data_IF_547714209446
#
_entry.id   IF_547714209446
#
_cell.length_a   1.000
_cell.length_b   1.000
_cell.length_c   1.000
_cell.angle_alpha   90.00
_cell.angle_beta   90.00
_cell.angle_gamma   90.00
#
_symmetry.space_group_name_H-M   'P 1'
#
loop_
_entity.id
_entity.type
_entity.pdbx_description
1 polymer ?
#
# COMPACT_ATOMS: atom_id res chain seq x y z
N UNK A 1 9.16 -14.80 -11.96
CA UNK A 1 9.15 -15.41 -10.13
C UNK A 1 8.47 -14.83 -9.39
N UNK A 2 7.67 -15.69 -8.93
CA UNK A 2 6.40 -16.00 -8.20
C UNK A 2 6.79 -14.83 -6.69
N UNK A 3 5.61 -13.81 -6.45
CA UNK A 3 5.62 -13.51 -5.23
C UNK A 3 5.15 -14.32 -4.25
N UNK A 4 5.91 -14.44 -3.03
CA UNK A 4 5.71 -15.44 -2.38
C UNK A 4 5.17 -14.24 -1.11
N UNK A 5 3.72 -14.90 -0.23
CA UNK A 5 2.86 -14.10 0.64
C UNK A 5 4.04 -14.45 1.99
N UNK A 6 4.43 -13.89 2.72
CA UNK A 6 4.69 -13.25 4.04
C UNK A 6 3.35 -13.45 5.24
N UNK A 7 3.73 -14.18 6.00
CA UNK A 7 3.08 -14.07 7.13
C UNK A 7 3.66 -13.51 8.50
N UNK A 8 3.14 -13.06 9.14
CA UNK A 8 3.79 -12.51 10.28
C UNK A 8 3.79 -13.50 11.89
N UNK A 9 4.45 -14.81 11.62
CA UNK A 9 4.46 -15.46 12.98
C UNK A 9 4.98 -15.13 13.81
N UNK A 10 4.29 -15.17 15.13
CA UNK A 10 4.37 -14.91 16.89
C UNK A 10 5.75 -16.03 16.74
N UNK A 11 7.05 -15.03 17.17
CA UNK A 11 7.96 -16.24 17.89
C UNK A 11 7.29 -16.98 18.96
N UNK A 12 7.80 -18.31 19.32
CA UNK A 12 6.69 -18.93 21.20
C UNK A 12 7.83 -18.20 21.60
N UNK A 13 7.83 -17.11 22.78
CA UNK A 13 8.61 -16.73 23.77
C UNK A 13 7.91 -15.81 24.19
N UNK A 14 7.84 -14.85 25.38
CA UNK A 14 7.43 -13.48 25.76
C UNK A 14 8.51 -12.56 24.76
N UNK A 15 9.46 -12.36 24.75
CA UNK A 15 10.48 -11.71 23.95
C UNK A 15 10.98 -11.92 22.88
N UNK A 16 10.19 -13.43 22.12
CA UNK A 16 10.96 -13.57 20.57
C UNK A 16 10.04 -12.80 19.86
N UNK A 17 11.11 -11.98 18.71
CA UNK A 17 10.95 -11.35 18.04
C UNK A 17 10.21 -11.52 16.60
N UNK A 18 8.89 -11.22 16.61
CA UNK A 18 7.78 -11.51 15.51
C UNK A 18 8.56 -11.75 13.82
N UNK A 19 8.75 -13.31 13.07
CA UNK A 19 9.57 -13.12 11.98
C UNK A 19 8.62 -13.70 10.83
N UNK A 20 8.86 -12.78 9.91
CA UNK A 20 8.08 -13.03 8.66
C UNK A 20 8.59 -13.99 7.80
N UNK A 21 7.82 -14.97 7.88
CA UNK A 21 7.95 -16.51 7.04
C UNK A 21 7.70 -16.32 6.25
N UNK A 22 7.98 -17.17 4.89
CA UNK A 22 6.89 -17.06 3.49
C UNK A 22 6.65 -18.08 3.41
N UNK A 23 5.00 -17.83 3.41
CA UNK A 23 3.88 -18.76 3.28
C UNK A 23 4.00 -19.11 1.69
N UNK A 24 4.14 -20.22 1.37
CA UNK A 24 3.74 -20.80 0.23
C UNK A 24 2.78 -21.00 -0.15
N UNK A 25 2.21 -19.74 -0.96
CA UNK A 25 1.17 -19.56 -1.67
C UNK A 25 1.47 -20.24 -2.78
N UNK A 26 0.76 -21.34 -3.47
CA UNK A 26 1.21 -21.25 -4.63
C UNK A 26 0.90 -19.94 -5.84
N UNK A 27 1.34 -19.97 -6.83
CA UNK A 27 0.81 -18.47 -7.53
C UNK A 27 -0.29 -18.54 -8.32
N UNK A 28 -0.99 -17.43 -8.27
CA UNK A 28 -2.41 -17.43 -8.29
C UNK A 28 -2.55 -18.30 -10.06
N UNK A 29 -3.55 -18.88 -10.22
CA UNK A 29 -3.82 -19.93 -11.19
C UNK A 29 -4.01 -18.30 -12.89
N UNK A 30 -4.02 -18.71 -13.89
CA UNK A 30 -4.00 -17.71 -14.66
C UNK A 30 -5.40 -17.33 -14.96
N UNK A 31 -6.53 -18.36 -14.68
CA UNK A 31 -7.78 -17.61 -14.20
C UNK A 31 -7.96 -17.31 -13.22
N UNK A 32 -7.57 -16.65 -11.87
CA UNK A 32 -7.90 -15.97 -10.94
C UNK A 32 -7.30 -14.84 -11.72
N UNK A 33 -6.05 -14.58 -12.31
CA UNK A 33 -5.18 -13.39 -12.85
C UNK A 33 -6.47 -12.37 -13.56
N UNK A 34 -6.70 -13.60 -14.68
CA UNK A 34 -7.86 -12.87 -15.74
C UNK A 34 -9.44 -12.44 -14.92
N UNK A 35 -9.73 -12.86 -13.49
CA UNK A 35 -10.96 -12.71 -13.26
C UNK A 35 -10.42 -11.02 -12.06
N UNK A 36 -9.65 -11.33 -11.61
CA UNK A 36 -8.76 -10.01 -11.06
C UNK A 36 -8.73 -8.82 -11.65
N UNK A 37 -8.74 -9.05 -12.96
CA UNK A 37 -7.97 -7.91 -14.02
C UNK A 37 -9.60 -7.41 -14.97
N UNK A 38 -10.37 -8.53 -14.59
CA UNK A 38 -11.20 -8.28 -15.09
C UNK A 38 -12.68 -7.44 -14.11
N UNK A 39 -12.06 -7.56 -13.17
CA UNK A 39 -13.41 -7.19 -11.96
C UNK A 39 -12.38 -5.40 -11.96
N UNK A 40 -11.42 -4.96 -12.21
CA UNK A 40 -10.52 -3.87 -11.74
C UNK A 40 -10.92 -3.20 -13.13
N UNK A 41 -10.78 -3.72 -14.20
CA UNK A 41 -11.81 -3.08 -15.87
C UNK A 41 -12.69 -2.66 -15.65
N UNK A 42 -13.68 -3.79 -14.84
CA UNK A 42 -15.00 -3.24 -14.47
C UNK A 42 -15.45 -2.12 -13.45
N UNK A 43 -14.92 -2.35 -12.72
CA UNK A 43 -14.61 -1.24 -11.15
C UNK A 43 -14.42 -0.18 -11.97
N UNK A 44 -13.05 -0.17 -12.77
CA UNK A 44 -13.02 1.44 -13.25
C UNK A 44 -13.70 2.23 -14.20
N UNK A 45 -14.89 1.72 -14.54
CA UNK A 45 -15.98 1.73 -15.55
C UNK A 45 -17.05 2.11 -15.21
N UNK A 46 -17.89 1.53 -14.37
CA UNK A 46 -18.81 1.22 -13.67
C UNK A 46 -19.25 1.33 -11.58
N UNK A 47 -18.00 1.55 -11.19
CA UNK A 47 -17.76 1.91 -9.91
C UNK A 47 -17.66 -0.16 -9.44
N UNK A 48 -17.89 0.21 -7.98
CA UNK A 48 -17.98 -1.24 -7.25
C UNK A 48 -19.20 -1.82 -6.90
N UNK A 49 -20.23 -0.96 -6.89
CA UNK A 49 -21.94 -1.13 -6.98
C UNK A 49 -22.26 -1.41 -7.99
N UNK A 50 -21.91 -0.63 -9.05
CA UNK A 50 -22.46 -1.73 -10.70
C UNK A 50 -21.85 -2.61 -11.17
N UNK A 51 -20.95 -3.14 -10.55
CA UNK A 51 -19.78 -4.30 -11.19
C UNK A 51 -20.28 -5.50 -10.48
N UNK A 52 -21.04 -6.16 -11.39
CA UNK A 52 -21.71 -7.30 -11.17
C UNK A 52 -20.31 -8.85 -11.98
N UNK A 53 -21.00 -10.36 -10.93
CA UNK A 53 -20.11 -11.43 -12.05
C UNK A 53 -19.91 -11.71 -12.76
N UNK A 54 -21.32 -11.11 -13.33
CA UNK A 54 -21.81 -11.68 -15.19
C UNK A 54 -20.94 -10.67 -16.02
N UNK A 55 -20.49 -9.53 -15.56
CA UNK A 55 -19.61 -8.80 -15.75
C UNK A 55 -18.41 -8.69 -16.22
N UNK A 56 -17.77 -9.24 -14.88
CA UNK A 56 -16.36 -9.90 -14.34
C UNK A 56 -16.13 -11.20 -15.51
N UNK A 57 -17.05 -11.74 -15.34
CA UNK A 57 -16.75 -13.11 -16.36
C UNK A 57 -16.64 -13.11 -17.47
N UNK A 58 -17.61 -11.94 -18.19
CA UNK A 58 -17.53 -11.36 -19.44
C UNK A 58 -16.17 -10.52 -19.78
N UNK A 59 -15.91 -9.77 -18.95
CA UNK A 59 -14.33 -9.22 -19.25
C UNK A 59 -12.90 -9.98 -18.94
N UNK A 60 -13.51 -10.85 -18.39
CA UNK A 60 -12.51 -12.44 -17.79
C UNK A 60 -12.02 -13.30 -18.76
N UNK A 61 -13.11 -13.34 -19.64
CA UNK A 61 -13.50 -14.27 -21.47
C UNK A 61 -13.63 -15.55 -20.16
N UNK A 62 -14.59 -15.71 -19.39
CA UNK A 62 -15.12 -16.90 -19.27
C UNK A 62 -16.52 -17.21 -18.32
N UNK A 63 -16.83 -18.44 -17.96
CA UNK A 63 -18.24 -18.21 -17.59
C UNK A 63 -18.15 -18.05 -16.17
N UNK A 64 -19.29 -17.43 -15.84
CA UNK A 64 -20.15 -17.15 -14.45
C UNK A 64 -19.58 -18.48 -13.57
N UNK A 65 -20.01 -19.70 -13.84
CA UNK A 65 -19.61 -20.68 -12.98
C UNK A 65 -18.24 -21.10 -12.53
N UNK A 66 -17.21 -20.55 -14.23
CA UNK A 66 -15.40 -20.30 -13.94
C UNK A 66 -15.42 -19.70 -12.70
N UNK A 67 -16.01 -18.11 -12.47
CA UNK A 67 -15.71 -17.07 -11.69
C UNK A 67 -15.56 -17.95 -10.10
N UNK A 68 -17.36 -18.66 -9.83
CA UNK A 68 -17.60 -19.23 -8.64
C UNK A 68 -16.13 -20.30 -8.54
N UNK A 69 -16.08 -20.93 -8.81
CA UNK A 69 -15.00 -22.05 -8.87
C UNK A 69 -13.35 -21.22 -8.45
N UNK A 70 -13.25 -20.20 -9.00
CA UNK A 70 -11.88 -19.55 -8.77
C UNK A 70 -11.79 -18.74 -7.09
N UNK A 71 -13.31 -18.34 -7.00
CA UNK A 71 -13.55 -17.62 -6.10
C UNK A 71 -14.95 -17.87 -4.96
N UNK A 72 -14.72 -19.07 -4.17
CA UNK A 72 -16.04 -19.34 -3.84
C UNK A 72 -16.94 -18.67 -2.89
N UNK A 73 -16.72 -17.72 -2.82
CA UNK A 73 -17.09 -16.48 -1.77
C UNK A 73 -17.60 -15.12 -2.74
N UNK A 74 -17.98 -15.72 -4.44
CA UNK A 74 -18.83 -14.65 -5.02
C UNK A 74 -17.95 -13.30 -4.86
N UNK A 75 -18.92 -12.25 -5.24
CA UNK A 75 -18.37 -11.17 -5.77
C UNK A 75 -17.45 -10.11 -4.43
N UNK A 76 -17.88 -10.28 -3.23
CA UNK A 76 -16.83 -9.87 -1.96
C UNK A 76 -15.61 -10.69 -1.78
N UNK A 77 -15.57 -12.27 -2.51
CA UNK A 77 -14.26 -12.94 -2.80
C UNK A 77 -13.53 -12.19 -3.64
N UNK A 78 -13.91 -11.90 -5.06
CA UNK A 78 -13.29 -11.33 -5.79
C UNK A 78 -12.97 -9.89 -5.58
N UNK A 79 -13.83 -9.01 -4.99
CA UNK A 79 -13.22 -8.10 -4.29
C UNK A 79 -12.18 -7.87 -3.79
N UNK A 80 -11.74 -8.59 -2.70
CA UNK A 80 -10.89 -8.78 -1.66
C UNK A 80 -9.52 -9.05 -2.33
N UNK A 81 -9.90 -10.29 -3.05
CA UNK A 81 -8.64 -10.45 -3.88
C UNK A 81 -8.08 -9.50 -5.49
N UNK A 82 -9.55 -8.47 -5.68
CA UNK A 82 -8.95 -7.29 -6.03
C UNK A 82 -8.13 -6.51 -5.24
N UNK A 83 -8.54 -5.84 -4.19
CA UNK A 83 -7.77 -4.98 -3.33
C UNK A 83 -6.00 -5.54 -2.45
N UNK A 84 -6.44 -6.99 -2.33
CA UNK A 84 -5.21 -7.76 -2.03
C UNK A 84 -3.66 -7.95 -2.96
N UNK A 85 -4.38 -7.54 -4.57
CA UNK A 85 -3.63 -7.70 -5.99
C UNK A 85 -2.78 -6.38 -5.42
N UNK A 86 -3.94 -5.17 -5.86
CA UNK A 86 -3.67 -3.58 -5.88
C UNK A 86 -2.72 -3.29 -4.80
N UNK A 87 -2.78 -3.98 -3.63
CA UNK A 87 -2.09 -3.13 -2.77
C UNK A 87 -0.65 -3.94 -2.73
N UNK A 88 -0.72 -4.88 -3.03
CA UNK A 88 0.70 -5.88 -3.44
C UNK A 88 1.20 -5.18 -4.64
N UNK A 89 0.46 -5.17 -5.36
CA UNK A 89 1.36 -3.72 -6.93
C UNK A 89 1.76 -2.80 -6.10
N UNK A 90 0.77 -2.20 -5.60
CA UNK A 90 1.75 -1.12 -4.73
C UNK A 90 2.87 -0.72 -3.90
N UNK A 91 3.14 -1.82 -3.36
CA UNK A 91 3.84 -2.09 -2.67
C UNK A 91 5.24 -2.61 -3.53
N UNK A 92 4.70 -3.37 -4.14
CA UNK A 92 6.35 -3.88 -5.05
C UNK A 92 6.84 -2.67 -5.92
N UNK A 93 6.02 -1.76 -6.72
CA UNK A 93 6.27 -0.91 -7.40
C UNK A 93 7.19 -0.05 -6.24
N UNK A 94 6.64 0.44 -5.34
CA UNK A 94 7.40 1.59 -4.33
C UNK A 94 8.87 0.81 -3.79
N UNK A 95 9.02 -0.91 -3.91
CA UNK A 95 10.01 -1.85 -3.41
C UNK A 95 11.29 -1.53 -4.47
N UNK A 96 10.77 -1.04 -5.15
CA UNK A 96 11.73 -1.30 -7.04
C UNK A 96 12.63 0.09 -6.61
N UNK A 97 11.55 1.05 -6.85
CA UNK A 97 12.38 2.34 -6.56
C UNK A 97 12.90 2.91 -5.68
N UNK A 98 12.44 2.66 -4.48
CA UNK A 98 13.25 2.60 -3.12
C UNK A 98 14.46 1.67 -2.60
N UNK A 99 14.34 0.68 -3.53
CA UNK A 99 15.51 -0.24 -3.25
C UNK A 99 16.88 0.38 -4.19
N UNK A 100 16.38 0.92 -5.37
CA UNK A 100 17.47 2.02 -6.08
C UNK A 100 17.85 2.77 -5.54
N UNK A 101 17.48 3.60 -4.21
CA UNK A 101 18.02 4.76 -3.81
C UNK A 101 19.33 4.65 -3.54
N UNK A 102 20.29 5.87 -3.39
CA UNK A 102 21.63 6.21 -3.28
C UNK A 102 21.68 6.18 -1.45
N UNK A 103 20.82 6.86 -1.37
CA UNK A 103 20.96 7.88 0.06
C UNK A 103 19.33 8.21 0.43
N UNK A 104 19.50 9.06 1.53
CA UNK A 104 17.65 9.29 1.95
C UNK A 104 16.85 9.90 1.84
N UNK A 105 17.91 10.89 0.72
CA UNK A 105 16.60 11.72 0.27
C UNK A 105 15.73 11.19 -1.37
N UNK A 106 17.39 10.25 -2.24
CA UNK A 106 16.16 9.53 -3.13
C UNK A 106 15.04 8.45 -2.47
N UNK A 107 15.34 7.99 -1.39
CA UNK A 107 14.64 7.11 -0.73
C UNK A 107 13.02 7.65 -0.91
N UNK A 108 13.14 9.02 -0.29
CA UNK A 108 11.68 9.79 0.19
C UNK A 108 11.40 10.12 -1.24
N UNK A 109 12.26 10.73 -1.89
CA UNK A 109 12.02 11.34 -3.14
C UNK A 109 11.25 9.70 -4.10
N UNK A 110 11.60 8.85 -3.95
CA UNK A 110 11.35 7.45 -4.77
C UNK A 110 10.06 7.20 -4.17
N UNK A 111 9.87 6.98 -2.94
CA UNK A 111 8.63 6.46 -2.37
C UNK A 111 8.04 7.27 -2.39
N UNK A 112 7.60 8.83 -1.92
CA UNK A 112 6.51 9.82 -1.85
C UNK A 112 5.97 9.99 -3.78
N UNK A 113 7.28 10.12 -4.52
CA UNK A 113 6.70 10.47 -5.96
C UNK A 113 6.25 9.33 -6.46
N UNK A 114 6.02 7.76 -6.20
CA UNK A 114 6.03 6.74 -6.52
C UNK A 114 4.69 6.41 -5.96
N UNK A 115 4.41 6.52 -4.86
CA UNK A 115 2.90 6.53 -3.77
C UNK A 115 2.29 7.34 -4.82
N UNK A 116 2.51 8.68 -4.96
CA UNK A 116 1.45 9.44 -5.77
C UNK A 116 1.26 9.30 -6.71
N UNK A 117 2.16 8.88 -7.76
CA UNK A 117 1.89 8.79 -9.26
C UNK A 117 1.02 6.79 -9.41
N UNK A 118 1.02 5.99 -8.24
CA UNK A 118 0.39 5.00 -8.34
C UNK A 118 -0.91 5.40 -8.23
N UNK A 119 -1.03 6.04 -7.16
CA UNK A 119 -2.81 6.41 -6.64
C UNK A 119 -3.15 7.29 -7.35
N UNK A 120 -2.43 8.36 -8.13
CA UNK A 120 -3.59 9.27 -9.08
C UNK A 120 -3.85 8.48 -10.20
N UNK A 121 -3.26 7.87 -10.63
CA UNK A 121 -2.99 6.86 -11.87
C UNK A 121 -4.07 5.70 -11.99
N UNK A 122 -4.13 5.06 -10.98
CA UNK A 122 -5.41 4.28 -10.36
C UNK A 122 -6.63 4.61 -11.02
N UNK A 123 -7.00 3.64 -12.38
CA UNK A 123 -8.24 4.23 -12.72
C UNK A 123 -9.62 3.84 -11.81
N UNK A 124 -9.06 2.31 -11.70
CA UNK A 124 -10.49 2.03 -10.43
C UNK A 124 -10.67 3.06 -9.33
N UNK A 125 -9.31 3.43 -8.20
CA UNK A 125 -9.54 3.99 -7.28
C UNK A 125 -10.16 5.43 -7.27
N UNK A 126 -9.45 5.98 -8.68
CA UNK A 126 -9.91 7.30 -9.24
C UNK A 126 -11.84 7.50 -9.39
N UNK A 127 -12.08 6.49 -10.19
CA UNK A 127 -13.49 6.29 -10.25
C UNK A 127 -14.12 6.42 -8.97
N UNK A 128 -13.83 4.74 -8.13
CA UNK A 128 -14.39 4.92 -6.63
C UNK A 128 -14.50 6.24 -5.70
N UNK A 129 -13.25 6.95 -5.65
CA UNK A 129 -12.93 8.16 -4.90
C UNK A 129 -14.31 9.15 -5.38
N UNK A 130 -14.44 9.19 -6.94
CA UNK A 130 -15.48 10.25 -7.24
C UNK A 130 -16.67 10.08 -7.20
N UNK A 131 -17.42 8.62 -6.75
CA UNK A 131 -18.48 7.91 -7.54
C UNK A 131 -19.04 7.21 -6.12
N UNK A 132 -18.00 7.04 -5.79
CA UNK A 132 -18.12 6.07 -4.26
C UNK A 132 -17.60 6.22 -3.27
N UNK A 133 -17.20 7.21 -2.64
CA UNK A 133 -16.37 7.92 -1.31
C UNK A 133 -16.60 7.12 -0.11
N UNK A 134 -17.42 6.72 -0.08
CA UNK A 134 -18.16 6.57 1.26
C UNK A 134 -17.08 5.02 1.58
N UNK A 135 -16.93 4.14 0.06
CA UNK A 135 -15.87 2.59 0.37
C UNK A 135 -14.89 3.51 0.83
N UNK A 136 -14.25 4.40 0.54
CA UNK A 136 -12.59 4.99 0.98
C UNK A 136 -12.56 5.86 1.94
N UNK A 137 -13.32 6.87 1.92
CA UNK A 137 -13.51 7.87 3.26
C UNK A 137 -13.09 6.97 4.98
N UNK A 138 -13.99 5.96 5.02
CA UNK A 138 -13.38 5.24 6.49
C UNK A 138 -12.52 4.95 6.59
N UNK A 139 -11.25 5.07 5.48
CA UNK A 139 -9.67 4.69 5.75
C UNK A 139 -9.39 5.63 5.64
N UNK A 140 -9.22 7.00 5.34
CA UNK A 140 -8.45 8.40 5.60
C UNK A 140 -9.30 9.01 6.76
N UNK A 141 -10.14 8.65 7.22
CA UNK A 141 -10.89 9.42 8.25
C UNK A 141 -10.37 8.47 9.43
N UNK A 142 -10.57 9.10 10.61
CA UNK A 142 -10.24 9.32 12.23
C UNK A 142 -10.05 7.79 12.45
N UNK A 143 -10.82 6.97 11.89
CA UNK A 143 -10.68 5.48 12.67
C UNK A 143 -9.83 4.16 11.63
N UNK A 144 -9.56 4.75 10.82
CA UNK A 144 -8.48 3.52 9.64
C UNK A 144 -7.29 4.25 9.23
N UNK A 145 -7.36 5.34 9.59
CA UNK A 145 -5.44 6.07 8.58
C UNK A 145 -4.71 5.50 9.39
N UNK A 146 -4.90 4.85 10.55
CA UNK A 146 -3.76 4.22 11.76
C UNK A 146 -3.27 3.16 11.23
N UNK A 147 -3.99 2.30 10.47
CA UNK A 147 -3.71 1.01 9.86
C UNK A 147 -3.09 0.95 8.46
N UNK A 148 -3.34 2.02 7.85
CA UNK A 148 -2.49 2.73 6.84
C UNK A 148 -1.16 3.33 6.98
N UNK A 149 -0.83 3.84 8.43
CA UNK A 149 0.28 4.32 8.47
C UNK A 149 1.04 3.08 9.13
N UNK A 150 0.70 2.42 9.82
CA UNK A 150 1.34 1.23 10.21
C UNK A 150 2.15 0.64 9.34
N UNK A 151 0.75 -0.07 8.48
CA UNK A 151 1.49 -0.71 6.88
C UNK A 151 2.55 0.06 6.26
N UNK A 152 2.30 1.01 6.00
CA UNK A 152 3.61 2.28 5.02
C UNK A 152 4.58 1.99 6.17
N UNK A 153 4.49 2.43 7.21
CA UNK A 153 5.54 2.53 8.36
C UNK A 153 6.47 1.36 8.56
N UNK A 154 5.59 -0.12 8.31
CA UNK A 154 6.16 -1.35 8.55
C UNK A 154 7.16 -1.60 7.14
N UNK A 155 6.44 -0.99 6.31
CA UNK A 155 7.10 -1.21 4.86
C UNK A 155 8.32 -0.12 4.93
N UNK A 156 8.35 0.98 4.92
CA UNK A 156 9.38 1.90 4.66
C UNK A 156 10.24 1.95 5.69
N UNK A 157 10.18 1.72 6.94
CA UNK A 157 11.14 1.42 7.82
C UNK A 157 12.36 0.59 7.58
N UNK A 158 12.46 -0.16 6.69
CA UNK A 158 13.63 -1.09 5.96
C UNK A 158 14.61 -0.46 5.50
N UNK A 159 13.84 0.26 4.27
CA UNK A 159 14.49 1.35 3.17
C UNK A 159 15.41 2.54 3.83
N UNK A 160 14.37 3.16 4.55
CA UNK A 160 15.13 4.13 5.83
C UNK A 160 16.16 3.64 6.76
N UNK A 161 16.01 2.79 7.04
CA UNK A 161 17.02 1.84 8.41
C UNK A 161 18.52 1.78 7.84
N UNK A 162 19.09 2.06 6.49
CA UNK A 162 19.14 2.33 5.80
C UNK A 162 21.09 3.55 6.54
N UNK A 163 20.25 4.27 6.76
CA UNK A 163 20.46 5.88 7.34
C UNK A 163 19.81 5.91 8.32
N UNK A 164 19.15 5.73 9.21
CA UNK A 164 18.51 6.10 10.46
C UNK A 164 18.51 4.89 11.13
N UNK A 165 18.23 5.31 12.57
CA UNK A 165 17.60 4.52 13.66
C UNK A 165 16.19 4.34 13.54
N UNK A 166 16.27 3.22 14.14
CA UNK A 166 14.42 2.71 14.34
C UNK A 166 13.13 3.56 14.07
N UNK A 167 13.74 4.03 15.49
CA UNK A 167 12.94 5.23 16.05
C UNK A 167 12.71 6.62 14.76
N UNK A 168 13.96 7.07 14.27
CA UNK A 168 13.55 8.02 13.04
C UNK A 168 13.60 7.71 12.32
N UNK A 169 13.87 6.13 11.84
CA UNK A 169 12.86 5.78 10.16
C UNK A 169 11.32 5.72 10.56
N UNK A 170 10.71 5.31 11.40
CA UNK A 170 9.48 4.94 11.72
C UNK A 170 8.49 6.53 11.77
N UNK A 171 9.17 7.78 12.71
CA UNK A 171 8.92 8.78 12.14
C UNK A 171 8.91 9.68 11.28
N UNK A 172 9.94 9.37 10.25
CA UNK A 172 10.24 9.90 8.86
C UNK A 172 9.17 9.25 8.32
N UNK A 173 8.81 8.09 8.03
CA UNK A 173 8.28 7.06 7.27
C UNK A 173 6.39 7.60 7.77
N UNK A 174 6.13 7.66 8.48
CA UNK A 174 4.94 8.61 9.52
C UNK A 174 4.50 9.79 8.68
N UNK A 175 5.94 10.76 8.76
CA UNK A 175 5.60 11.52 8.38
C UNK A 175 5.72 12.13 7.26
N UNK A 176 6.25 11.42 6.10
CA UNK A 176 6.50 11.38 4.87
C UNK A 176 4.61 10.69 4.20
N UNK A 177 4.28 9.25 5.05
CA UNK A 177 3.17 9.06 4.43
C UNK A 177 1.75 10.03 4.55
N UNK A 178 1.80 11.05 5.81
CA UNK A 178 0.98 12.07 6.23
C UNK A 178 1.05 13.25 5.05
N UNK A 179 1.95 13.72 4.69
CA UNK A 179 2.32 14.52 3.46
C UNK A 179 1.61 13.80 1.86
N UNK A 180 2.03 12.91 1.73
CA UNK A 180 1.60 11.98 0.59
C UNK A 180 0.15 11.75 0.55
N UNK A 181 -0.47 11.02 1.73
CA UNK A 181 -1.93 11.50 1.99
C UNK A 181 -2.82 12.86 1.67
N UNK A 182 -2.19 13.78 2.86
CA UNK A 182 -2.82 14.72 2.70
C UNK A 182 -2.55 15.51 1.17
N UNK A 183 -1.85 15.25 0.27
CA UNK A 183 -1.54 16.23 -0.92
C UNK A 183 -2.78 15.08 -1.71
N UNK A 184 -2.74 13.68 -1.72
CA UNK A 184 -3.88 13.43 -2.67
C UNK A 184 -5.19 13.34 -2.14
N UNK A 185 -5.64 13.86 -0.94
CA UNK A 185 -6.71 13.96 -0.41
C UNK A 185 -7.23 15.42 -0.72
N UNK A 186 -6.37 16.27 -0.59
CA UNK A 186 -6.34 18.13 -1.00
C UNK A 186 -5.39 18.43 -1.60
N UNK A 187 -5.11 18.07 -2.86
CA UNK A 187 -4.32 18.79 -4.18
C UNK A 187 -4.10 20.23 -3.92
N UNK A 188 -3.26 21.04 -3.66
CA UNK A 188 -2.53 22.33 -3.60
C UNK A 188 -1.98 22.69 -4.71
N UNK A 189 -2.31 23.96 -5.30
CA UNK A 189 -1.94 24.45 -6.95
C UNK A 189 -0.42 24.72 -6.19
N UNK A 190 0.26 24.53 -7.59
CA UNK A 190 1.46 24.27 -7.33
C UNK A 190 2.58 22.76 -7.01
N UNK A 191 1.92 22.43 -6.57
CA UNK A 191 2.47 21.20 -5.82
C UNK A 191 1.88 19.55 -6.58
N UNK A 192 3.05 19.35 -7.11
CA UNK A 192 2.23 18.00 -8.20
C UNK A 192 3.49 16.81 -7.18
N UNK A 193 3.07 16.03 -5.94
CA UNK A 193 3.61 14.83 -5.99
C UNK A 193 3.70 13.65 -6.80
N UNK A 194 3.77 13.53 -8.14
CA UNK A 194 3.93 12.69 -8.85
C UNK A 194 5.19 12.97 -10.00
N UNK A 195 5.44 14.47 -9.50
CA UNK A 195 6.67 14.44 -10.41
C UNK A 195 8.17 15.04 -8.75
N UNK A 196 8.98 13.91 -8.90
CA UNK A 196 10.19 13.74 -8.24
C UNK A 196 11.04 14.99 -7.91
N UNK A 197 10.85 16.19 -8.68
CA UNK A 197 11.59 17.48 -8.79
C UNK A 197 10.88 18.35 -7.91
N UNK A 198 9.09 18.34 -7.77
CA UNK A 198 8.49 19.13 -6.72
C UNK A 198 9.06 18.25 -5.18
N UNK A 199 9.01 17.00 -4.93
CA UNK A 199 9.30 16.00 -4.12
C UNK A 199 10.46 16.26 -3.58
N UNK A 200 11.37 16.74 -4.22
CA UNK A 200 12.72 16.62 -4.46
C UNK A 200 13.01 17.87 -3.35
N UNK A 201 11.94 18.63 -4.15
CA UNK A 201 11.66 20.26 -2.92
C UNK A 201 11.86 20.29 -2.15
N UNK A 202 10.01 19.82 -1.78
CA UNK A 202 9.67 19.57 -0.22
C UNK A 202 10.83 18.86 0.50
N UNK A 203 11.24 17.66 0.55
CA UNK A 203 12.48 17.06 0.98
C UNK A 203 13.27 17.87 1.74
N UNK A 204 14.21 18.54 0.76
CA UNK A 204 15.12 19.54 1.20
C UNK A 204 14.46 20.39 1.66
N UNK A 205 13.65 21.38 1.69
CA UNK A 205 13.31 22.85 2.36
C UNK A 205 13.00 21.76 3.83
N UNK A 206 12.19 20.95 3.70
CA UNK A 206 11.20 20.62 5.23
C UNK A 206 11.65 18.96 6.20
N UNK A 207 12.34 18.29 5.37
CA UNK A 207 12.58 16.79 6.32
C UNK A 207 13.93 16.46 6.20
N UNK A 208 14.91 17.15 5.19
CA UNK A 208 16.69 16.78 5.25
C UNK A 208 17.06 17.73 6.48
N UNK A 209 16.51 19.06 6.48
CA UNK A 209 16.92 19.83 8.17
C UNK A 209 16.49 19.32 8.98
N UNK A 210 15.65 18.64 9.34
CA UNK A 210 15.61 18.05 10.62
C UNK A 210 15.89 16.82 10.97
N UNK A 211 16.50 15.55 9.62
CA UNK A 211 16.77 14.95 10.00
C UNK A 211 18.35 15.24 10.14
N UNK A 212 19.10 15.90 9.89
CA UNK A 212 20.64 16.42 9.72
C UNK A 212 20.41 16.72 11.17
N UNK A 213 19.76 17.43 12.42
CA UNK A 213 19.56 18.03 13.64
C UNK A 213 19.25 16.81 14.25
N UNK A 214 18.56 15.89 14.24
CA UNK A 214 18.75 14.26 15.18
C UNK A 214 20.02 14.04 14.79
N UNK A 215 20.76 13.73 13.95
CA UNK A 215 21.53 12.85 13.36
C UNK A 215 23.02 13.62 14.16
N UNK A 216 23.29 14.95 14.43
CA UNK A 216 24.04 15.78 15.22
C UNK A 216 24.47 15.49 16.40
N UNK A 217 22.81 15.10 17.29
CA UNK A 217 22.68 14.70 18.55
C UNK A 217 23.87 13.92 19.29
N UNK A 218 24.73 14.25 20.10
CA UNK A 218 25.43 13.19 20.40
C UNK A 218 24.84 12.19 21.23
N UNK A 219 25.04 11.42 20.74
CA UNK A 219 24.63 9.80 21.34
C UNK A 219 23.90 9.05 20.24
N UNK A 220 23.74 9.73 19.19
CA UNK A 220 23.20 9.26 17.87
C UNK A 220 24.01 7.89 17.37
N UNK A 221 23.69 6.77 17.57
CA UNK A 221 23.73 5.07 17.15
C UNK A 221 23.97 5.33 15.64
N UNK A 222 25.33 5.29 14.69
CA UNK A 222 25.51 4.81 13.10
C UNK A 222 24.88 3.43 12.85
N UNK A 223 23.93 3.50 12.21
CA UNK A 223 23.16 2.03 11.98
C UNK A 223 24.36 1.21 11.38
N UNK A 224 24.54 -0.17 11.67
CA UNK A 224 25.64 -1.09 10.66
C UNK A 224 24.87 -1.01 9.44
N UNK A 225 26.29 -0.94 8.41
CA UNK A 225 26.42 -0.91 6.86
C UNK A 225 25.88 -2.72 6.74
N UNK A 226 24.75 -2.82 6.48
CA UNK A 226 24.88 -3.74 5.45
C UNK A 226 23.37 -4.79 5.74
N UNK A 227 22.35 -5.00 5.27
CA UNK A 227 21.31 -6.14 4.78
C UNK A 227 20.68 -5.27 3.42
N UNK A 228 20.52 -5.78 2.55
CA UNK A 228 19.66 -5.68 1.67
C UNK A 228 18.12 -5.99 2.18
N UNK A 229 16.99 -5.56 1.92
CA UNK A 229 15.71 -5.63 2.63
C UNK A 229 14.95 -6.29 1.59
N UNK A 230 14.49 -7.30 1.20
CA UNK A 230 13.29 -7.95 0.79
C UNK A 230 12.12 -7.53 1.40
N UNK A 231 11.86 -6.27 1.71
CA UNK A 231 10.54 -5.51 2.42
C UNK A 231 9.92 -6.45 1.46
N UNK A 232 8.46 -7.21 2.39
CA UNK A 232 6.95 -7.61 1.43
C UNK A 232 6.11 -7.25 2.46
N UNK A 233 5.13 -6.46 1.73
CA UNK A 233 3.79 -6.49 2.76
C UNK A 233 3.19 -7.60 3.31
N UNK A 234 2.51 -7.37 4.44
CA UNK A 234 1.58 -8.39 4.99
C UNK A 234 -0.05 -8.23 4.10
N UNK A 235 -0.72 -9.01 3.23
CA UNK A 235 -1.91 -8.68 2.55
C UNK A 235 -2.92 -9.07 3.40
N UNK A 236 -2.77 -9.18 4.91
CA UNK A 236 -3.65 -9.49 5.92
C UNK A 236 -4.23 -8.13 6.22
N UNK A 237 -3.79 -6.84 5.99
CA UNK A 237 -4.42 -5.55 5.96
C UNK A 237 -5.40 -5.13 4.82
N UNK A 238 -5.48 -5.88 3.72
CA UNK A 238 -6.97 -5.79 3.23
C UNK A 238 -8.22 -6.79 3.43
N UNK A 239 -7.40 -7.51 4.42
CA UNK A 239 -8.71 -8.78 4.54
C UNK A 239 -9.63 -8.36 5.70
N UNK A 240 -9.63 -7.42 6.08
CA UNK A 240 -10.59 -6.86 7.49
C UNK A 240 -12.40 -6.76 6.66
N UNK A 241 -13.02 -7.28 6.86
CA UNK A 241 -14.30 -7.26 6.69
C UNK A 241 -15.03 -5.68 6.68
N UNK A 242 -15.31 -5.39 5.17
CA UNK A 242 -16.01 -4.00 5.60
C UNK A 242 -17.69 -4.36 6.48
N UNK A 243 -17.72 -4.56 7.30
CA UNK A 243 -18.73 -3.99 8.19
C UNK A 243 -19.73 -3.40 8.02
N UNK A 244 -20.57 -3.47 7.41
CA UNK A 244 -21.89 -2.52 6.59
C UNK A 244 -22.57 -2.66 7.82
N UNK A 245 -22.16 -1.46 9.09
CA UNK A 245 -23.55 -0.88 10.01
C UNK A 245 -24.50 -0.75 9.39
N UNK A 246 -25.67 -1.60 9.63
CA UNK A 246 -27.01 -1.45 9.41
C UNK A 246 -27.46 -0.53 10.42
N UNK A 247 -27.53 0.29 10.43
CA UNK A 247 -28.51 1.53 10.87
C UNK A 247 -29.99 1.01 11.40
N UNK A 248 -29.95 0.56 12.37
CA UNK A 248 -31.31 0.67 13.29
C UNK A 248 -31.55 1.92 13.24
N UNK A 249 -32.71 2.02 12.40
CA UNK A 249 -33.09 3.52 12.80
C UNK A 249 -34.99 3.00 13.20
N UNK A 250 -35.11 3.26 14.14
CA UNK A 250 -36.70 3.00 14.58
C UNK A 250 -37.07 4.43 15.25
#
# INVERSE_FOLDING_TARGET
VGAARLELVQGTGPDAPARLLPVATSAPTPTRVRVIDGALHCIARQGVAGTTLDDVARAARCSRATVYRAFPGGKDAVLRAVVDTEVSRFFSALAVRMGEAADIEDVLVAGMSEAAAEVSGHAALGHVLRHEPELVLPWLAFGRLDEVLAATCAFTTPFLGRFLDTAESKRVAEWATRIVVSYLACPAAGVDLTDPAHVRHLVRQFVLPGIRALSSRPGARRPAAGVAPHARVDPAFAARPIETTKGDVS
#
